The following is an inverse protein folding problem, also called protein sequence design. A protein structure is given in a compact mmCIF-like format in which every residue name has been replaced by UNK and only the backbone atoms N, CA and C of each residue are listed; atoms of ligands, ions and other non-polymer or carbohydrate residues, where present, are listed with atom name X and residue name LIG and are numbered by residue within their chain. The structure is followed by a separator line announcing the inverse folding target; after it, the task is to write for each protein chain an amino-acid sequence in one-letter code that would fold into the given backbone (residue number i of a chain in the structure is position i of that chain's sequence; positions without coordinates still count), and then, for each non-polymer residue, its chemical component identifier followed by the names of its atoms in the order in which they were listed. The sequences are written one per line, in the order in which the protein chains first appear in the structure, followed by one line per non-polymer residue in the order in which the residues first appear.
data_IF_371884033625
#
_entry.id   IF_371884033625
#
_cell.length_a   1.000
_cell.length_b   1.000
_cell.length_c   1.000
_cell.angle_alpha   90.00
_cell.angle_beta   90.00
_cell.angle_gamma   90.00
#
_symmetry.space_group_name_H-M   'P 1'
#
loop_
_entity.id
_entity.type
_entity.pdbx_description
1 polymer ?
#
# COMPACT_ATOMS: atom_id res chain seq x y z
N UNK A 1 25.69 -18.46 -0.23
CA UNK A 1 24.78 -17.11 0.13
C UNK A 1 23.67 -16.88 -0.79
N UNK A 2 24.21 -16.50 -1.71
CA UNK A 2 22.91 -15.96 -2.45
C UNK A 2 21.66 -17.00 -2.91
N UNK A 3 22.35 -18.31 -2.73
CA UNK A 3 21.75 -19.32 -2.89
C UNK A 3 20.38 -19.81 -1.83
N UNK A 4 20.54 -19.19 -0.51
CA UNK A 4 19.81 -19.47 0.48
C UNK A 4 18.57 -18.76 -0.10
N UNK A 5 18.39 -16.68 -0.43
CA UNK A 5 17.91 -16.09 -1.72
C UNK A 5 17.00 -16.77 -2.01
N UNK A 6 17.78 -17.61 -3.01
CA UNK A 6 17.28 -18.23 -4.49
C UNK A 6 15.67 -18.93 -3.93
N UNK A 7 16.97 -19.90 -2.59
CA UNK A 7 15.99 -21.49 -2.39
C UNK A 7 14.48 -20.71 -1.67
N UNK A 8 14.44 -19.66 -0.86
CA UNK A 8 13.62 -19.28 -0.45
C UNK A 8 12.70 -18.21 -0.62
N UNK A 9 13.12 -18.00 -2.11
CA UNK A 9 12.24 -16.98 -3.09
C UNK A 9 11.52 -18.30 -3.88
N UNK A 10 12.19 -19.72 -4.39
CA UNK A 10 11.88 -20.33 -4.45
C UNK A 10 10.67 -21.00 -4.24
N UNK A 11 10.56 -21.53 -3.13
CA UNK A 11 9.75 -21.91 -1.98
C UNK A 11 8.56 -21.20 -1.99
N UNK A 12 8.62 -19.62 -2.40
CA UNK A 12 7.86 -19.24 -1.98
C UNK A 12 6.81 -18.78 -3.01
N UNK A 13 7.14 -19.32 -4.97
CA UNK A 13 6.69 -19.10 -5.80
C UNK A 13 5.34 -19.92 -5.96
N UNK A 14 4.26 -18.96 -6.24
CA UNK A 14 2.76 -19.86 -6.47
C UNK A 14 2.95 -21.19 -7.21
N UNK A 15 1.84 -21.80 -7.04
CA UNK A 15 1.79 -23.08 -7.17
C UNK A 15 2.23 -23.94 -7.43
N UNK A 16 3.72 -24.21 -6.99
CA UNK A 16 4.67 -25.10 -6.49
C UNK A 16 4.83 -25.67 -5.47
N UNK A 17 4.34 -25.04 -4.73
CA UNK A 17 4.38 -25.53 -3.08
C UNK A 17 3.27 -25.44 -2.56
N UNK A 18 3.10 -26.08 -1.53
CA UNK A 18 1.79 -26.28 -0.71
C UNK A 18 1.82 -24.68 0.44
N UNK A 19 0.72 -24.63 0.51
CA UNK A 19 0.41 -23.02 1.02
C UNK A 19 1.21 -23.12 2.78
N UNK A 20 1.18 -23.89 3.71
CA UNK A 20 2.34 -24.01 4.39
C UNK A 20 3.72 -23.55 4.26
N UNK A 21 3.91 -24.07 3.20
CA UNK A 21 5.51 -23.90 3.03
C UNK A 21 5.83 -22.38 2.30
N UNK A 22 4.68 -21.77 1.24
CA UNK A 22 5.01 -20.42 0.79
C UNK A 22 4.77 -19.84 1.82
N UNK A 23 3.57 -19.91 2.32
CA UNK A 23 3.53 -18.59 3.60
C UNK A 23 5.00 -18.59 4.39
N UNK A 24 5.46 -19.88 5.28
CA UNK A 24 6.60 -19.67 5.89
C UNK A 24 7.85 -18.93 5.18
N UNK A 25 7.68 -19.42 3.93
CA UNK A 25 8.82 -18.60 3.23
C UNK A 25 9.09 -17.14 2.97
N UNK A 26 7.70 -16.40 2.76
CA UNK A 26 7.11 -15.12 2.41
C UNK A 26 7.48 -14.53 3.87
N UNK A 27 7.00 -15.23 4.98
CA UNK A 27 7.45 -15.27 6.40
C UNK A 27 9.23 -14.43 6.20
N UNK A 28 9.76 -15.55 5.95
CA UNK A 28 11.31 -15.14 6.37
C UNK A 28 12.01 -14.26 5.66
N UNK A 29 11.28 -14.09 4.45
CA UNK A 29 11.30 -12.80 3.31
C UNK A 29 11.27 -11.55 3.89
N UNK A 30 10.02 -11.20 4.29
CA UNK A 30 9.53 -10.45 5.46
C UNK A 30 10.57 -10.21 6.31
N UNK A 31 10.88 -10.87 7.62
CA UNK A 31 11.71 -10.75 8.32
C UNK A 31 12.68 -10.49 7.69
N UNK A 32 13.95 -10.51 6.38
CA UNK A 32 14.82 -9.76 6.38
C UNK A 32 14.17 -7.86 5.81
N UNK A 33 13.28 -8.26 5.36
CA UNK A 33 12.64 -6.24 4.91
C UNK A 33 12.48 -5.81 5.97
N UNK A 34 11.97 -6.47 7.28
CA UNK A 34 11.47 -5.83 8.45
C UNK A 34 13.33 -5.51 9.09
N UNK A 35 14.43 -6.33 8.79
CA UNK A 35 15.55 -5.85 9.56
C UNK A 35 16.36 -5.14 8.21
N UNK A 36 15.75 -4.79 7.63
CA UNK A 36 16.57 -4.10 6.16
C UNK A 36 18.15 -4.81 5.97
N UNK A 37 17.52 -5.70 5.71
CA UNK A 37 18.81 -6.64 4.83
C UNK A 37 18.30 -7.22 3.40
N UNK A 38 18.32 -6.10 2.65
CA UNK A 38 17.49 -6.81 1.37
C UNK A 38 18.08 -6.06 0.25
N UNK A 39 19.53 -6.24 0.38
CA UNK A 39 20.27 -6.05 -0.56
C UNK A 39 20.46 -7.40 -1.54
N UNK A 40 20.60 -8.58 -0.26
CA UNK A 40 20.46 -10.01 -1.37
C UNK A 40 19.95 -10.75 -2.02
N UNK A 41 18.27 -9.94 -0.72
CA UNK A 41 17.26 -9.93 -1.29
C UNK A 41 16.82 -9.38 -2.59
N UNK A 42 17.33 -8.29 -2.86
CA UNK A 42 17.07 -7.98 -4.34
C UNK A 42 17.91 -8.20 -5.29
N UNK A 43 18.99 -8.43 -5.49
CA UNK A 43 19.81 -9.64 -6.04
C UNK A 43 19.43 -10.43 -6.62
N UNK A 44 19.01 -11.31 -5.73
CA UNK A 44 17.86 -12.55 -6.04
C UNK A 44 16.78 -12.18 -6.54
N UNK A 45 15.83 -11.70 -6.35
CA UNK A 45 14.47 -11.24 -7.16
C UNK A 45 14.58 -10.67 -8.15
N UNK A 46 15.45 -9.52 -8.50
CA UNK A 46 16.06 -9.23 -9.75
C UNK A 46 16.37 -10.61 -10.96
N UNK A 47 16.75 -11.91 -10.18
CA UNK A 47 16.78 -12.46 -11.42
C UNK A 47 15.71 -13.04 -12.06
N UNK A 48 14.65 -12.68 -11.35
CA UNK A 48 13.76 -13.85 -11.82
C UNK A 48 12.62 -12.82 -12.82
N UNK A 49 11.55 -13.55 -13.67
CA UNK A 49 10.99 -12.89 -14.81
C UNK A 49 9.65 -11.91 -14.42
N UNK A 50 9.75 -11.03 -14.91
CA UNK A 50 8.78 -9.74 -14.28
C UNK A 50 7.40 -10.16 -13.55
N UNK A 51 6.95 -11.07 -14.38
CA UNK A 51 5.39 -11.79 -14.00
C UNK A 51 5.57 -12.34 -12.38
N UNK A 52 7.06 -12.81 -11.94
CA UNK A 52 6.91 -13.63 -11.29
C UNK A 52 7.21 -12.52 -10.09
N UNK A 53 7.94 -11.74 -10.20
CA UNK A 53 7.98 -10.59 -9.16
C UNK A 53 6.59 -9.81 -9.08
N UNK A 54 6.03 -10.05 -9.43
CA UNK A 54 4.51 -8.96 -9.33
C UNK A 54 4.00 -10.03 -8.85
N UNK A 55 3.47 -11.48 -8.83
CA UNK A 55 2.98 -12.06 -7.91
C UNK A 55 3.80 -12.22 -6.70
N UNK A 56 4.92 -12.32 -6.61
CA UNK A 56 5.58 -12.35 -5.49
C UNK A 56 5.01 -11.30 -4.29
N UNK A 57 5.14 -9.28 -5.48
CA UNK A 57 4.22 -8.53 -4.91
C UNK A 57 2.98 -8.56 -4.41
N UNK A 58 2.39 -9.05 -5.12
CA UNK A 58 0.68 -9.22 -4.66
C UNK A 58 0.33 -9.83 -3.59
N UNK A 59 0.97 -11.32 -3.24
CA UNK A 59 1.21 -11.94 -2.52
C UNK A 59 1.70 -11.09 -0.83
N UNK A 60 3.04 -10.20 -1.17
CA UNK A 60 3.37 -9.45 -0.36
C UNK A 60 2.17 -8.63 0.41
N UNK A 61 1.77 -8.18 -0.61
CA UNK A 61 0.44 -6.86 -0.60
C UNK A 61 -0.55 -7.47 0.24
N UNK A 62 -0.77 -8.25 0.44
CA UNK A 62 -2.18 -8.98 0.33
C UNK A 62 -1.90 -9.59 2.17
N UNK A 63 -0.34 -9.90 2.24
CA UNK A 63 -0.40 -10.58 3.56
C UNK A 63 0.14 -9.33 4.55
N UNK A 64 0.26 -8.62 4.08
CA UNK A 64 0.56 -7.29 4.54
C UNK A 64 -0.77 -6.10 4.94
N UNK A 65 -1.74 -6.24 4.27
CA UNK A 65 -2.46 -5.24 3.88
C UNK A 65 -3.49 -5.05 5.37
N UNK A 66 -3.21 -6.32 6.21
CA UNK A 66 -4.29 -5.98 7.90
C UNK A 66 -3.12 -5.16 8.89
N UNK A 67 -2.09 -5.04 8.48
CA UNK A 67 -1.21 -4.39 9.28
C UNK A 67 -1.02 -3.24 9.24
N UNK A 68 -1.21 -2.95 8.18
CA UNK A 68 -1.38 -1.12 7.04
C UNK A 68 -2.90 -0.54 8.07
N UNK A 69 -3.80 -1.35 8.28
CA UNK A 69 -4.82 -0.43 8.84
C UNK A 69 -4.98 -0.28 10.28
N UNK A 70 -4.01 -1.05 11.39
CA UNK A 70 -3.84 -1.57 12.77
C UNK A 70 -2.75 0.01 12.52
N UNK A 71 -3.09 0.52 14.14
CA UNK A 71 -1.78 0.94 15.05
C UNK A 71 -0.48 0.56 14.98
N UNK A 72 0.55 0.24 14.87
CA UNK A 72 0.65 -0.84 16.11
C UNK A 72 1.29 -0.15 17.52
N UNK A 73 0.44 -0.27 18.13
CA UNK A 73 0.65 0.33 19.47
C UNK A 73 0.60 -0.69 20.67
N UNK A 74 1.41 -0.62 21.89
CA UNK A 74 2.19 -1.95 22.36
C UNK A 74 1.01 -1.86 23.24
N UNK A 75 -0.36 -1.80 23.38
CA UNK A 75 -1.65 -2.26 23.81
C UNK A 75 -2.02 -3.11 23.17
N UNK A 76 -1.87 -3.32 21.86
CA UNK A 76 -2.61 -4.28 20.93
C UNK A 76 -1.95 -6.18 20.87
N UNK A 77 -2.33 -6.43 21.92
CA UNK A 77 -1.81 -7.85 22.09
C UNK A 77 -2.69 -8.75 21.19
N UNK A 78 -3.67 -8.38 20.59
CA UNK A 78 -4.46 -9.38 19.44
C UNK A 78 -3.68 -9.33 18.32
N UNK A 79 -2.68 -8.51 17.87
CA UNK A 79 -2.48 -8.46 16.93
C UNK A 79 -0.77 -9.23 17.05
N UNK A 80 -0.37 -9.44 18.22
CA UNK A 80 0.87 -10.19 18.77
C UNK A 80 0.79 -11.55 18.43
N UNK A 81 -0.68 -12.26 18.42
CA UNK A 81 -0.45 -13.58 17.78
C UNK A 81 -1.07 -14.17 16.80
N UNK A 82 -1.17 -13.58 15.70
CA UNK A 82 -1.42 -13.70 14.25
C UNK A 82 -0.44 -13.44 13.43
N UNK A 83 0.24 -14.41 13.39
CA UNK A 83 1.23 -14.69 12.09
C UNK A 83 2.21 -14.18 11.68
N UNK A 84 2.38 -12.46 12.30
CA UNK A 84 3.46 -11.53 11.41
C UNK A 84 4.30 -11.46 12.48
N UNK A 85 4.58 -12.14 13.66
CA UNK A 85 5.16 -11.29 14.87
C UNK A 85 6.57 -11.03 14.26
N UNK A 86 7.02 -12.10 13.51
CA UNK A 86 8.60 -12.11 13.03
C UNK A 86 8.71 -10.69 12.80
N UNK A 87 7.94 -10.05 11.81
CA UNK A 87 8.38 -9.14 11.01
C UNK A 87 8.27 -7.80 11.90
N UNK A 88 7.31 -7.79 12.75
CA UNK A 88 7.09 -6.63 13.30
C UNK A 88 8.18 -6.73 14.54
N UNK A 89 8.46 -7.94 15.19
CA UNK A 89 9.66 -8.22 16.20
C UNK A 89 10.93 -7.56 15.84
N UNK A 90 11.10 -7.47 14.19
CA UNK A 90 12.51 -7.75 13.64
C UNK A 90 12.68 -6.11 13.01
N UNK A 91 12.25 -5.37 13.23
CA UNK A 91 11.65 -3.61 12.65
C UNK A 91 12.68 -2.95 14.12
N UNK A 92 13.23 -1.92 13.68
CA UNK A 92 14.16 -1.41 14.62
C UNK A 92 13.14 -0.61 15.44
N UNK A 93 13.37 -0.23 16.86
CA UNK A 93 12.91 0.68 17.62
C UNK A 93 12.05 2.17 17.91
N UNK A 94 13.23 2.74 16.65
CA UNK A 94 12.69 4.01 16.12
C UNK A 94 11.61 3.96 14.81
N UNK A 95 11.25 2.76 14.55
CA UNK A 95 10.66 2.64 13.34
C UNK A 95 8.90 2.82 13.89
N UNK A 96 8.51 3.63 14.18
CA UNK A 96 7.24 4.33 14.39
C UNK A 96 5.90 3.76 13.55
N UNK A 97 6.41 2.91 11.96
CA UNK A 97 5.24 2.48 11.17
C UNK A 97 5.53 1.29 10.30
N UNK A 98 4.73 0.71 10.66
CA UNK A 98 4.74 -0.91 10.07
C UNK A 98 5.31 -0.74 8.81
N UNK A 99 4.87 0.09 7.89
CA UNK A 99 5.13 0.15 6.40
C UNK A 99 6.50 0.38 6.22
N UNK A 100 7.27 1.13 7.18
CA UNK A 100 8.28 1.86 6.63
C UNK A 100 9.50 0.72 5.85
N UNK A 101 9.63 -0.37 6.41
CA UNK A 101 10.96 -1.23 5.74
C UNK A 101 10.37 -1.40 4.61
N UNK A 102 9.18 -2.30 4.32
CA UNK A 102 8.07 -2.83 3.05
C UNK A 102 8.50 -1.47 2.06
N UNK A 103 8.43 -0.10 2.06
CA UNK A 103 8.54 1.01 1.69
C UNK A 103 10.17 1.34 1.11
N UNK A 104 10.83 1.32 1.82
CA UNK A 104 12.36 0.79 1.73
C UNK A 104 12.55 0.22 0.87
N UNK A 105 12.44 -1.33 1.07
CA UNK A 105 12.69 -2.38 0.01
C UNK A 105 11.85 -2.02 -1.11
N UNK A 106 10.94 -1.37 -1.09
CA UNK A 106 9.78 -1.35 -2.92
C UNK A 106 11.12 -0.36 -3.09
N UNK A 107 11.06 0.84 -2.56
CA UNK A 107 11.77 1.98 -3.43
C UNK A 107 13.25 1.34 -3.45
N UNK A 108 14.17 0.92 -2.75
CA UNK A 108 15.37 0.09 -3.18
C UNK A 108 15.06 -0.84 -4.70
N UNK A 109 14.18 -1.70 -4.61
CA UNK A 109 14.17 -2.70 -5.90
C UNK A 109 14.04 -1.82 -6.82
N UNK A 110 12.96 -0.88 -6.87
CA UNK A 110 12.93 0.64 -8.16
C UNK A 110 13.79 0.93 -8.53
N UNK A 111 14.68 1.55 -7.60
CA UNK A 111 15.94 2.52 -7.99
C UNK A 111 17.32 1.14 -8.38
N UNK A 112 16.87 0.22 -8.25
CA UNK A 112 18.41 -0.79 -8.71
C UNK A 112 17.13 -1.01 -10.26
N UNK A 113 15.77 -1.39 -10.62
CA UNK A 113 15.79 -1.30 -11.80
C UNK A 113 14.06 -0.73 -11.69
N UNK A 114 14.46 0.51 -12.33
CA UNK A 114 12.87 1.51 -12.52
C UNK A 114 11.75 0.79 -13.49
N UNK A 115 12.53 -0.29 -14.55
CA UNK A 115 11.36 -1.04 -15.55
C UNK A 115 10.06 -1.75 -14.16
N UNK A 116 10.66 -1.71 -13.44
CA UNK A 116 9.55 -2.49 -12.08
C UNK A 116 8.21 -1.90 -11.63
N UNK A 117 8.60 -0.47 -11.95
CA UNK A 117 7.45 0.83 -11.36
C UNK A 117 6.13 -0.41 -12.08
N UNK A 118 6.41 -0.40 -13.29
CA UNK A 118 5.26 -1.00 -13.82
C UNK A 118 4.54 -2.45 -13.00
N UNK A 119 5.07 -3.10 -13.07
CA UNK A 119 4.91 -4.17 -12.37
C UNK A 119 4.72 -3.93 -10.78
N UNK A 120 5.04 -3.02 -10.12
CA UNK A 120 4.73 -2.65 -8.87
C UNK A 120 2.99 -2.13 -8.72
N UNK A 121 3.00 -1.04 -9.95
CA UNK A 121 1.79 -0.69 -9.70
C UNK A 121 0.76 -1.88 -10.12
N UNK A 122 0.78 -2.62 -11.20
CA UNK A 122 0.02 -3.93 -11.55
C UNK A 122 0.12 -5.11 -10.61
N UNK A 123 0.70 -4.25 -9.35
CA UNK A 123 1.07 -5.56 -7.98
C UNK A 123 -0.26 -5.08 -7.25
N UNK A 124 -0.35 -3.86 -7.45
CA UNK A 124 -1.60 -3.32 -6.90
C UNK A 124 -0.58 -2.31 -5.85
N UNK A 125 0.35 -1.68 -6.12
CA UNK A 125 1.52 -0.66 -5.27
C UNK A 125 0.42 0.57 -4.81
N UNK A 126 -0.01 1.30 -5.62
CA UNK A 126 -0.89 2.61 -5.82
C UNK A 126 -2.12 2.15 -5.16
N UNK A 127 -2.72 1.53 -4.90
CA UNK A 127 -4.30 1.12 -4.08
C UNK A 127 -3.10 1.09 -2.55
N UNK A 128 -2.22 0.05 -2.38
CA UNK A 128 -2.17 0.07 -1.01
C UNK A 128 -1.25 1.57 -0.51
N UNK A 129 -0.34 2.06 -0.78
CA UNK A 129 0.06 3.34 -0.68
C UNK A 129 -0.83 3.87 0.01
N UNK A 130 -2.28 4.42 -1.05
CA UNK A 130 -3.61 5.22 -1.10
C UNK A 130 -4.31 4.53 0.57
N UNK A 131 -4.73 3.72 0.57
CA UNK A 131 -4.79 2.43 1.94
C UNK A 131 -4.06 3.33 3.21
N UNK A 132 -2.87 3.31 2.94
CA UNK A 132 -2.38 3.63 4.75
C UNK A 132 -2.37 4.98 4.72
N UNK A 133 -2.16 6.14 3.47
CA UNK A 133 -2.19 7.22 3.62
C UNK A 133 -3.61 7.80 4.34
N UNK A 134 -4.54 7.14 4.09
CA UNK A 134 -5.96 7.38 4.22
C UNK A 134 -6.15 6.95 5.80
N UNK A 135 -5.48 5.35 6.09
CA UNK A 135 -5.51 5.03 7.28
C UNK A 135 -4.57 5.67 8.56
N UNK A 136 -3.41 6.45 8.34
CA UNK A 136 -2.26 6.95 9.06
C UNK A 136 -3.01 8.40 9.13
N UNK A 137 -3.51 8.71 7.89
CA UNK A 137 -4.11 10.34 8.19
C UNK A 137 -5.20 10.76 9.34
N UNK A 138 -6.36 9.59 9.61
CA UNK A 138 -6.92 8.99 10.55
C UNK A 138 -6.42 8.98 11.83
N UNK A 139 -5.17 8.24 11.87
CA UNK A 139 -4.68 8.10 13.16
C UNK A 139 -4.04 8.99 14.00
N UNK A 140 -3.51 9.48 12.92
CA UNK A 140 -2.67 10.90 13.48
C UNK A 140 -3.41 11.84 13.62
N UNK A 141 -4.45 11.96 13.40
CA UNK A 141 -5.74 13.49 13.83
C UNK A 141 -6.95 13.14 14.55
N UNK A 142 -6.90 11.41 15.27
CA UNK A 142 -7.67 11.09 16.41
C UNK A 142 -6.88 10.44 18.12
N UNK A 143 -5.33 10.96 17.27
CA UNK A 143 -4.63 9.94 18.41
C UNK A 143 -4.01 10.95 19.46
N UNK A 144 -3.35 12.26 18.66
CA UNK A 144 -2.79 13.02 19.02
C UNK A 144 -0.97 12.11 19.78
N UNK A 145 -0.98 10.97 19.36
CA UNK A 145 -0.40 10.04 20.34
C UNK A 145 1.17 9.29 18.82
N UNK A 146 1.06 9.92 17.57
CA UNK A 146 2.01 10.04 16.70
C UNK A 146 3.22 11.12 16.64
N UNK A 147 4.26 10.85 17.76
CA UNK A 147 5.54 11.60 17.69
C UNK A 147 5.52 12.43 16.41
N UNK A 148 5.69 13.45 15.88
CA UNK A 148 5.91 14.12 14.47
C UNK A 148 7.13 14.02 14.03
N UNK A 149 8.26 13.70 14.33
CA UNK A 149 9.35 12.73 13.83
C UNK A 149 8.86 11.60 12.99
N UNK A 150 8.34 10.63 13.28
CA UNK A 150 7.78 9.81 12.79
C UNK A 150 6.78 9.81 11.78
N UNK A 151 5.91 10.73 12.17
CA UNK A 151 5.04 11.23 10.95
C UNK A 151 5.84 11.94 9.90
N UNK A 152 7.27 12.81 10.25
CA UNK A 152 7.57 13.37 8.41
C UNK A 152 8.72 12.19 8.26
N UNK A 153 9.13 11.41 8.86
CA UNK A 153 9.78 10.38 8.47
C UNK A 153 9.28 9.43 7.28
N UNK A 154 7.51 9.06 8.17
CA UNK A 154 6.80 7.62 7.11
C UNK A 154 6.45 8.44 6.20
N UNK A 155 5.83 10.02 6.01
CA UNK A 155 5.78 10.91 4.76
C UNK A 155 6.62 10.85 3.59
N UNK A 156 8.54 11.19 4.14
CA UNK A 156 9.34 10.89 3.45
C UNK A 156 9.33 9.93 2.70
N UNK A 157 8.99 9.01 3.43
CA UNK A 157 8.92 7.09 2.73
C UNK A 157 7.69 6.47 1.98
N UNK A 158 6.45 7.53 1.91
CA UNK A 158 5.59 7.39 0.96
C UNK A 158 6.50 8.47 -0.05
N UNK A 159 6.76 9.65 0.09
CA UNK A 159 6.94 10.44 -1.30
C UNK A 159 7.95 9.87 -2.16
N UNK A 160 9.07 9.26 -1.20
CA UNK A 160 10.33 9.06 -1.68
C UNK A 160 9.61 7.51 -3.09
N UNK A 161 8.57 6.69 -2.48
CA UNK A 161 8.35 5.44 -3.12
C UNK A 161 7.80 6.29 -4.44
N UNK A 162 6.61 6.87 -3.92
CA UNK A 162 5.64 7.51 -4.76
C UNK A 162 6.63 8.20 -6.38
N UNK A 163 8.07 9.03 -5.76
CA UNK A 163 8.76 9.58 -6.16
C UNK A 163 9.62 8.25 -7.61
N UNK A 164 9.84 7.61 -7.47
CA UNK A 164 10.56 6.29 -7.83
C UNK A 164 9.35 6.11 -8.93
N UNK A 165 8.14 5.58 -8.52
CA UNK A 165 7.23 4.86 -9.47
C UNK A 165 6.77 6.53 -10.46
N UNK A 166 6.53 7.49 -10.09
CA UNK A 166 6.39 8.53 -11.00
C UNK A 166 7.85 8.54 -12.09
N UNK A 167 8.89 8.38 -11.61
CA UNK A 167 10.64 8.55 -12.53
C UNK A 167 10.22 8.23 -13.62
N UNK A 168 9.24 7.11 -13.72
CA UNK A 168 9.35 6.50 -15.02
C UNK A 168 8.33 6.96 -16.12
N UNK A 169 8.64 7.14 -17.55
CA UNK A 169 7.47 7.91 -18.36
C UNK A 169 6.18 7.28 -18.10
N UNK A 170 5.91 5.93 -18.51
CA UNK A 170 4.91 4.97 -18.28
C UNK A 170 3.92 4.90 -17.23
N UNK A 171 5.44 4.87 -15.87
CA UNK A 171 4.38 4.45 -14.79
C UNK A 171 3.77 6.12 -14.11
N UNK A 172 4.51 6.97 -14.56
CA UNK A 172 3.88 8.32 -14.25
C UNK A 172 2.68 8.68 -14.72
N UNK A 173 2.25 8.58 -15.68
CA UNK A 173 0.30 8.04 -16.41
C UNK A 173 0.06 7.61 -15.47
N UNK A 174 0.06 6.10 -15.33
CA UNK A 174 -0.47 5.45 -14.49
C UNK A 174 -0.66 6.01 -12.64
N UNK A 175 0.26 6.71 -12.37
CA UNK A 175 0.52 7.10 -10.71
C UNK A 175 -0.50 8.61 -11.10
N UNK A 176 -0.34 9.48 -12.43
CA UNK A 176 -1.47 10.66 -12.36
C UNK A 176 -2.99 10.89 -12.22
N UNK A 177 -2.64 9.21 -12.96
CA UNK A 177 -4.21 8.65 -13.21
C UNK A 177 -4.56 8.54 -12.23
N UNK A 178 -3.99 7.66 -11.50
CA UNK A 178 -4.28 7.07 -9.78
C UNK A 178 -4.65 7.97 -8.54
N UNK A 179 -5.60 8.03 -8.10
CA UNK A 179 -6.38 8.49 -6.90
C UNK A 179 -5.45 9.23 -5.75
N UNK A 180 -4.52 8.53 -6.07
CA UNK A 180 -3.32 8.89 -5.11
C UNK A 180 -2.14 10.46 -5.66
N UNK A 181 -2.32 11.02 -6.63
CA UNK A 181 -2.00 11.39 -6.90
C UNK A 181 -2.56 12.95 -6.84
N UNK A 182 -3.55 12.98 -6.06
CA UNK A 182 -4.78 14.11 -5.99
C UNK A 182 -3.88 14.45 -4.35
N UNK A 183 -3.42 13.66 -3.83
CA UNK A 183 -3.04 13.65 -1.86
C UNK A 183 -1.97 13.88 -2.13
N UNK A 184 -0.95 14.28 -3.52
CA UNK A 184 0.15 14.70 -3.26
C UNK A 184 0.73 15.82 -4.83
N UNK A 185 -0.30 17.17 -4.00
CA UNK A 185 0.52 18.16 -5.15
C UNK A 185 2.04 18.03 -5.53
N UNK A 186 3.17 18.01 -4.85
CA UNK A 186 4.28 18.11 -5.19
C UNK A 186 4.77 17.25 -6.57
N UNK A 187 3.68 16.10 -6.47
CA UNK A 187 3.98 15.29 -7.70
C UNK A 187 4.19 15.68 -9.22
N UNK A 188 3.12 16.83 -9.13
CA UNK A 188 2.39 18.02 -10.31
C UNK A 188 3.06 18.46 -10.96
N UNK A 189 3.95 19.55 -9.34
CA UNK A 189 4.56 20.41 -9.65
C UNK A 189 6.20 20.71 -10.47
N UNK A 190 6.71 19.31 -10.33
CA UNK A 190 8.11 19.17 -10.57
C UNK A 190 7.97 18.91 -12.48
N UNK A 191 7.22 18.84 -12.77
CA UNK A 191 6.72 17.90 -13.93
C UNK A 191 6.33 18.73 -15.07
N UNK A 192 7.11 19.95 -15.99
CA UNK A 192 6.33 20.80 -16.64
C UNK A 192 6.02 20.54 -17.81
N UNK A 193 6.17 19.20 -17.79
CA UNK A 193 5.01 18.35 -19.23
C UNK A 193 3.37 17.89 -18.75
N UNK A 194 3.51 17.84 -17.37
CA UNK A 194 2.02 17.64 -17.12
C UNK A 194 1.19 18.68 -16.80
N UNK A 195 0.78 19.85 -17.75
CA UNK A 195 -0.02 20.59 -18.30
C UNK A 195 -1.17 20.44 -18.76
N UNK A 196 -0.92 19.30 -19.36
CA UNK A 196 -2.27 19.22 -19.70
C UNK A 196 -3.35 18.25 -18.97
N UNK A 197 -2.65 17.76 -18.34
CA UNK A 197 -3.48 17.08 -17.18
C UNK A 197 -4.41 17.98 -16.02
N UNK A 198 -3.98 19.16 -15.97
CA UNK A 198 -5.29 20.09 -15.05
C UNK A 198 -5.99 20.37 -15.27
N UNK A 199 -6.74 19.44 -16.36
CA UNK A 199 -8.23 19.36 -16.77
C UNK A 199 -8.89 18.61 -15.36
N UNK A 200 -8.12 17.43 -14.55
CA UNK A 200 -8.05 16.85 -13.52
C UNK A 200 -8.31 17.91 -12.18
N UNK A 201 -7.94 19.17 -12.27
CA UNK A 201 -7.56 19.93 -11.13
C UNK A 201 -8.57 20.96 -10.38
N UNK A 202 -9.14 21.44 -11.59
CA UNK A 202 -10.39 21.65 -11.57
C UNK A 202 -11.87 21.76 -11.52
N UNK A 203 -11.83 20.47 -11.44
CA UNK A 203 -13.29 19.83 -10.54
C UNK A 203 -13.55 19.79 -9.15
N UNK A 204 -14.80 20.25 -8.59
CA UNK A 204 -15.14 20.33 -7.44
C UNK A 204 -15.53 18.51 -7.12
N UNK A 205 -15.31 18.30 -5.81
CA UNK A 205 -15.28 16.80 -5.30
C UNK A 205 -16.96 16.33 -6.10
N UNK A 206 -18.10 17.29 -6.40
CA UNK A 206 -18.58 15.80 -7.28
C UNK A 206 -18.37 15.72 -8.82
N UNK A 207 -17.44 16.70 -9.30
CA UNK A 207 -17.16 16.61 -10.59
C UNK A 207 -16.47 15.03 -10.65
N UNK A 208 -15.96 15.18 -9.46
CA UNK A 208 -14.28 13.95 -9.25
C UNK A 208 -15.71 12.92 -8.95
N UNK A 209 -16.51 12.39 -8.72
CA UNK A 209 -17.15 11.58 -8.36
C UNK A 209 -17.83 10.94 -9.49
N UNK A 210 -18.65 11.95 -10.02
CA UNK A 210 -19.63 11.73 -11.69
C UNK A 210 -18.40 10.98 -12.47
N UNK A 211 -16.95 11.40 -12.40
CA UNK A 211 -16.37 10.92 -13.35
C UNK A 211 -16.06 9.32 -13.02
N UNK A 212 -15.76 9.24 -11.34
CA UNK A 212 -15.63 7.78 -10.86
C UNK A 212 -16.72 6.73 -10.61
N UNK A 213 -17.99 7.63 -10.95
CA UNK A 213 -19.55 6.44 -11.09
C UNK A 213 -19.83 6.49 -12.53
N UNK A 214 -18.54 6.88 -13.31
CA UNK A 214 -18.75 6.69 -14.90
C UNK A 214 -18.10 5.26 -15.07
N UNK A 215 -16.71 4.61 -14.05
CA UNK A 215 -16.12 3.63 -14.45
C UNK A 215 -16.85 2.60 -14.11
N UNK A 216 -17.65 2.39 -15.27
CA UNK A 216 -18.81 0.54 -14.74
C UNK A 216 -17.62 -0.61 -15.19
N UNK A 217 -17.24 -1.31 -14.20
CA UNK A 217 -17.55 -3.03 -13.86
C UNK A 217 -16.71 -3.61 -13.08
N UNK A 218 -17.39 -4.46 -12.32
CA UNK A 218 -17.65 -5.32 -11.23
C UNK A 218 -16.35 -4.98 -10.19
N UNK A 219 -16.75 -5.41 -8.85
CA UNK A 219 -16.23 -5.79 -7.93
C UNK A 219 -15.06 -5.79 -7.75
N UNK A 220 -13.99 -5.59 -7.43
CA UNK A 220 -12.89 -5.52 -6.40
C UNK A 220 -12.48 -6.41 -5.11
N UNK A 221 -11.32 -7.16 -4.89
CA UNK A 221 -11.15 -7.43 -3.38
C UNK A 221 -10.50 -6.22 -2.48
N UNK A 222 -10.99 -4.87 -3.68
CA UNK A 222 -10.75 -3.58 -3.09
C UNK A 222 -12.11 -3.00 -2.25
N UNK A 223 -12.91 -3.65 -2.57
CA UNK A 223 -14.64 -3.68 -1.98
C UNK A 223 -15.11 -4.16 -1.44
N UNK A 224 -14.71 -5.30 -1.17
CA UNK A 224 -14.77 -6.51 -0.33
C UNK A 224 -13.60 -5.96 1.10
N UNK A 225 -12.86 -5.56 1.31
CA UNK A 225 -11.87 -4.85 2.41
C UNK A 225 -12.23 -3.59 2.95
N UNK A 226 -13.32 -2.83 1.58
CA UNK A 226 -13.98 -1.71 2.07
C UNK A 226 -15.27 -1.91 3.39
N UNK A 227 -15.72 -2.72 2.94
CA UNK A 227 -16.83 -3.58 4.19
C UNK A 227 -16.42 -4.27 5.05
N UNK A 228 -15.07 -4.30 5.07
CA UNK A 228 -14.28 -5.04 6.51
C UNK A 228 -13.58 -3.61 7.27
N UNK A 229 -13.73 -2.51 6.45
CA UNK A 229 -13.41 -1.48 7.29
C UNK A 229 -14.69 -1.09 7.85
N UNK A 230 -16.15 -1.07 7.20
CA UNK A 230 -17.41 -0.50 7.97
C UNK A 230 -17.75 -1.64 8.84
N UNK A 231 -17.31 -2.99 9.35
CA UNK A 231 -17.24 -3.63 10.41
C UNK A 231 -16.55 -2.96 11.63
N UNK A 232 -15.36 -2.77 11.04
CA UNK A 232 -14.64 -1.44 12.54
C UNK A 232 -14.36 -0.61 12.97
N UNK A 233 -15.18 0.21 12.25
CA UNK A 233 -16.15 1.47 12.37
C UNK A 233 -17.27 1.72 13.50
N UNK A 234 -17.71 0.45 13.73
CA UNK A 234 -18.88 0.56 14.84
C UNK A 234 -18.22 0.58 16.00
N UNK A 235 -17.27 0.13 16.82
CA UNK A 235 -16.45 0.15 17.97
C UNK A 235 -16.09 1.80 18.12
N UNK A 236 -16.07 2.67 17.88
CA UNK A 236 -14.93 4.44 17.85
C UNK A 236 -16.11 5.54 18.29
N UNK A 237 -15.74 6.17 18.80
CA UNK A 237 -16.66 6.89 19.92
C UNK A 237 -17.60 8.17 18.61
N UNK A 238 -18.94 8.61 19.12
CA UNK A 238 -19.15 9.20 17.67
C UNK A 238 -19.10 10.95 17.93
N UNK A 239 -17.94 11.73 18.04
CA UNK A 239 -17.61 13.22 18.67
C UNK A 239 -16.54 13.47 17.75
N UNK A 240 -16.39 12.61 16.57
CA UNK A 240 -15.16 12.92 15.67
C UNK A 240 -15.64 12.60 14.11
N UNK A 241 -16.60 11.72 14.07
CA UNK A 241 -16.61 11.19 12.62
C UNK A 241 -17.22 12.03 11.47
N UNK A 242 -17.65 12.94 11.69
CA UNK A 242 -18.99 13.54 10.81
C UNK A 242 -18.64 13.84 9.48
N UNK A 243 -17.05 14.41 8.89
CA UNK A 243 -17.37 14.89 7.65
C UNK A 243 -16.26 13.90 6.59
N UNK A 244 -15.57 12.64 7.78
CA UNK A 244 -15.01 11.41 7.10
C UNK A 244 -15.98 9.93 6.96
N UNK A 245 -16.99 10.28 7.54
CA UNK A 245 -18.13 9.26 7.76
C UNK A 245 -18.81 9.44 6.61
N UNK A 246 -19.40 11.04 5.89
CA UNK A 246 -19.77 11.07 5.08
C UNK A 246 -19.19 10.57 3.50
N UNK A 247 -17.99 10.74 3.74
CA UNK A 247 -17.53 9.97 2.21
C UNK A 247 -17.26 8.66 2.05
N UNK A 248 -17.12 7.69 3.09
CA UNK A 248 -17.12 6.34 3.18
C UNK A 248 -18.40 5.75 3.44
N UNK A 249 -19.54 6.38 3.95
CA UNK A 249 -20.92 6.20 3.44
C UNK A 249 -21.49 6.33 2.14
N UNK A 250 -21.37 7.52 1.79
CA UNK A 250 -21.27 7.46 -0.01
C UNK A 250 -20.69 6.73 -0.72
N UNK A 251 -19.25 6.26 -0.62
CA UNK A 251 -18.39 5.61 -1.21
C UNK A 251 -19.65 3.81 -1.15
N UNK A 252 -19.67 3.07 0.01
CA UNK A 252 -20.94 1.96 0.19
C UNK A 252 -21.97 2.52 -0.27
N UNK A 253 -22.65 3.43 -0.47
CA UNK A 253 -24.11 3.73 -0.85
C UNK A 253 -23.71 3.93 -2.17
N UNK A 254 -22.89 4.15 -3.36
CA UNK A 254 -22.65 4.02 -4.13
C UNK A 254 -22.34 2.42 -4.71
N UNK A 255 -21.78 1.41 -4.11
CA UNK A 255 -21.69 0.18 -4.28
C UNK A 255 -22.62 -0.47 -4.19
N UNK A 256 -23.62 0.06 -3.07
CA UNK A 256 -24.71 -0.13 -3.01
C UNK A 256 -25.93 -0.59 -4.03
N UNK A 257 -26.25 0.43 -4.96
CA UNK A 257 -26.56 1.14 -5.54
C UNK A 257 -26.67 0.34 -7.13
N UNK A 258 -25.13 0.14 -7.73
CA UNK A 258 -25.09 -0.86 -8.91
C UNK A 258 -25.87 -2.46 -9.04
N UNK A 259 -26.47 -2.58 -8.22
CA UNK A 259 -26.85 -3.79 -8.12
C UNK A 259 -28.24 -4.16 -8.04
N UNK A 260 -28.90 -2.77 -7.94
CA UNK A 260 -30.32 -2.86 -8.37
C UNK A 260 -30.43 -2.14 -9.95
N UNK A 261 -29.86 -2.86 -10.84
CA UNK A 261 -30.09 -2.38 -12.26
C UNK A 261 -29.40 -3.75 -13.46
N UNK A 262 -29.54 -4.66 -12.89
CA UNK A 262 -29.20 -6.05 -13.86
C UNK A 262 -30.56 -6.70 -13.09
#
# INVERSE_FOLDING_TARGET
MNEMYNDILEMSRQDLYSESIRFRARKLLLIQVGCRQTERLISALLEWPEEEIRLFMVSVFDEMSVFWILPQWPTNKIVSERSSNGYFSSQADDEHHAAMPLLAFISELLETRPALSRVAIYAGLLDMLFKIRICYSHLFNSAGVCNRKSHVAFQASLRECLGRLAGVEESCKLVLAHPISTMWPELIEEDPVVYDYRFIYLGSQKQRLALWSGMEYKFTLAERRLCVINEIFHDFSPHGMSDHMGMCIELVQLSSSSILHT
#
